data_IF_161320035466
#
_entry.id   IF_161320035466
#
_cell.length_a   1.000
_cell.length_b   1.000
_cell.length_c   1.000
_cell.angle_alpha   90.00
_cell.angle_beta   90.00
_cell.angle_gamma   90.00
#
_symmetry.space_group_name_H-M   'P 1'
#
loop_
_entity.id
_entity.type
_entity.pdbx_description
1 polymer ?
#
# COMPACT_ATOMS: atom_id res chain seq x y z
N UNK A 1 -17.51 11.29 28.22
CA UNK A 1 -17.15 10.78 29.89
C UNK A 1 -16.62 9.19 29.79
N UNK A 2 -14.99 9.83 29.10
CA UNK A 2 -14.16 8.11 28.94
C UNK A 2 -13.64 7.86 30.50
N UNK A 3 -13.84 6.67 30.85
CA UNK A 3 -13.14 5.65 31.52
C UNK A 3 -11.63 6.15 31.52
N UNK A 4 -10.78 6.85 32.28
CA UNK A 4 -9.11 6.95 32.78
C UNK A 4 -9.04 5.01 32.47
N UNK A 5 -8.73 4.24 31.79
CA UNK A 5 -7.75 2.98 31.76
C UNK A 5 -6.47 3.34 32.73
N UNK A 6 -6.77 3.46 33.85
CA UNK A 6 -5.50 3.15 34.75
C UNK A 6 -4.52 1.71 34.77
N UNK A 7 -3.92 1.11 33.78
CA UNK A 7 -3.39 -0.14 33.89
C UNK A 7 -4.11 -1.19 33.08
N UNK A 8 -4.02 -1.05 31.71
CA UNK A 8 -4.97 -2.19 31.11
C UNK A 8 -4.10 -3.43 31.57
N UNK A 9 -4.42 -4.76 31.81
CA UNK A 9 -4.08 -5.89 32.12
C UNK A 9 -4.13 -6.66 30.75
N UNK A 10 -2.80 -7.34 30.35
CA UNK A 10 -3.06 -8.72 29.06
C UNK A 10 -3.09 -9.42 29.75
N UNK A 11 -3.48 -10.75 29.75
CA UNK A 11 -3.23 -12.49 30.36
C UNK A 11 -2.62 -12.70 28.83
N UNK A 12 -1.23 -13.08 28.80
CA UNK A 12 -0.06 -13.26 27.68
C UNK A 12 -0.51 -14.80 27.69
N UNK A 13 -0.35 -15.80 29.32
CA UNK A 13 0.04 -16.78 28.98
C UNK A 13 -0.01 -17.30 30.56
N UNK A 14 -0.10 -18.89 30.58
CA UNK A 14 -0.17 -19.69 31.54
C UNK A 14 1.57 -19.71 32.44
N UNK A 15 1.62 -19.41 33.54
CA UNK A 15 2.63 -19.64 34.30
C UNK A 15 2.86 -20.91 34.64
N UNK A 16 4.46 -21.10 34.35
CA UNK A 16 5.24 -22.36 34.78
C UNK A 16 6.38 -22.58 35.85
N UNK A 17 5.80 -23.22 36.66
CA UNK A 17 6.72 -23.69 38.18
C UNK A 17 6.33 -22.69 39.22
N UNK A 18 5.62 -23.12 40.20
CA UNK A 18 5.74 -24.53 41.05
C UNK A 18 4.66 -24.12 42.21
N UNK A 19 4.08 -24.76 42.22
CA UNK A 19 2.42 -24.64 43.53
C UNK A 19 1.95 -22.96 43.68
N UNK A 20 0.55 -23.44 43.34
CA UNK A 20 -0.33 -21.59 43.61
C UNK A 20 -0.13 -21.31 42.45
N UNK A 21 -2.09 -21.30 42.05
CA UNK A 21 -2.58 -20.48 41.33
C UNK A 21 -2.49 -20.44 39.83
N UNK A 22 -3.58 -20.37 39.26
CA UNK A 22 -3.84 -20.27 37.97
C UNK A 22 -3.67 -18.35 37.47
N UNK A 23 -2.76 -18.14 37.78
CA UNK A 23 -1.94 -16.34 37.34
C UNK A 23 -1.61 -16.37 35.94
N UNK A 24 -2.47 -15.74 35.08
CA UNK A 24 -2.08 -15.32 33.90
C UNK A 24 -0.97 -14.78 34.15
N UNK A 25 0.15 -14.71 32.79
CA UNK A 25 0.71 -13.72 33.04
C UNK A 25 0.40 -12.23 32.39
N UNK A 26 0.18 -11.71 33.59
CA UNK A 26 -0.60 -10.21 33.09
C UNK A 26 0.21 -8.81 32.65
N UNK A 27 0.87 -8.40 31.67
CA UNK A 27 1.15 -7.64 31.07
C UNK A 27 0.67 -6.36 31.84
N UNK A 28 1.11 -5.44 32.39
CA UNK A 28 0.20 -3.94 32.62
C UNK A 28 0.86 -2.93 31.68
N UNK A 29 -0.28 -2.29 31.23
CA UNK A 29 -0.32 -1.38 30.01
C UNK A 29 -0.21 0.28 30.85
N UNK A 30 0.50 0.85 30.17
CA UNK A 30 0.16 2.51 30.25
C UNK A 30 -0.30 3.04 28.87
N UNK A 31 -0.74 4.13 28.48
CA UNK A 31 -1.23 4.92 27.52
C UNK A 31 0.39 6.01 26.97
N UNK A 32 0.96 5.43 25.66
CA UNK A 32 1.33 6.11 25.63
C UNK A 32 2.82 4.39 25.43
N UNK A 33 2.10 3.66 26.39
CA UNK A 33 2.91 2.37 25.51
C UNK A 33 3.15 1.84 24.31
N UNK A 34 4.21 1.23 23.75
CA UNK A 34 4.44 0.45 22.56
C UNK A 34 5.23 -0.71 22.89
N UNK A 35 4.61 -1.55 22.12
CA UNK A 35 4.46 -3.10 22.62
C UNK A 35 4.80 -3.43 20.74
N UNK A 36 6.31 -4.41 20.86
CA UNK A 36 6.42 -4.93 19.58
C UNK A 36 6.27 -6.37 19.92
N UNK A 37 5.67 -7.14 19.21
CA UNK A 37 5.12 -8.27 19.40
C UNK A 37 6.17 -9.22 17.87
N UNK A 38 6.71 -9.96 18.42
CA UNK A 38 7.80 -10.70 17.13
C UNK A 38 8.23 -12.06 16.98
N UNK A 39 8.88 -12.58 16.15
CA UNK A 39 8.77 -14.26 16.05
C UNK A 39 7.80 -15.04 15.34
N UNK A 40 8.25 -16.68 15.59
CA UNK A 40 7.04 -17.32 14.31
C UNK A 40 5.46 -17.19 14.92
N UNK A 41 5.57 -17.25 16.25
CA UNK A 41 3.67 -17.62 16.98
C UNK A 41 3.56 -15.86 16.92
N UNK A 42 4.31 -15.04 16.55
CA UNK A 42 3.18 -13.74 16.95
C UNK A 42 2.14 -13.97 16.92
N UNK A 43 1.43 -14.26 15.70
CA UNK A 43 -0.12 -14.24 15.06
C UNK A 43 -1.09 -14.98 16.31
N UNK A 44 -0.55 -15.94 16.87
CA UNK A 44 -1.19 -16.78 18.25
C UNK A 44 -0.92 -15.68 19.37
N UNK A 45 -0.62 -15.11 19.64
CA UNK A 45 0.02 -14.02 20.85
C UNK A 45 -1.35 -12.85 20.32
N UNK A 46 -1.00 -11.90 19.24
CA UNK A 46 -1.72 -11.07 19.40
C UNK A 46 -3.32 -11.32 18.88
N UNK A 47 -3.21 -12.70 18.49
CA UNK A 47 -5.22 -12.90 18.64
C UNK A 47 -5.49 -13.69 20.07
N UNK A 48 -4.76 -13.54 20.99
CA UNK A 48 -4.88 -13.90 22.27
C UNK A 48 -5.07 -12.30 23.13
N UNK A 49 -4.33 -11.46 22.85
CA UNK A 49 -4.17 -10.35 23.29
C UNK A 49 -6.05 -9.52 22.30
N UNK A 50 -6.47 -9.47 21.56
CA UNK A 50 -7.18 -9.42 20.79
C UNK A 50 -8.31 -9.84 21.67
N UNK A 51 -8.79 -11.34 21.58
CA UNK A 51 -9.21 -11.93 22.81
C UNK A 51 -9.64 -11.81 23.85
N UNK A 52 -8.47 -11.45 25.25
CA UNK A 52 -8.50 -10.73 25.89
C UNK A 52 -9.06 -9.09 25.89
N UNK A 53 -8.64 -8.01 24.97
CA UNK A 53 -9.70 -7.00 24.47
C UNK A 53 -10.97 -6.81 24.65
N UNK A 54 -11.28 -7.96 24.00
CA UNK A 54 -12.64 -8.24 23.61
C UNK A 54 -13.25 -8.73 25.18
N UNK A 55 -13.13 -9.87 26.18
CA UNK A 55 -13.33 -10.27 27.37
C UNK A 55 -13.69 -9.01 28.04
N UNK A 56 -12.71 -7.94 28.11
CA UNK A 56 -12.49 -6.73 28.95
C UNK A 56 -13.45 -5.60 28.53
N UNK A 57 -14.22 -6.02 27.38
CA UNK A 57 -14.78 -4.52 26.45
C UNK A 57 -13.82 -3.31 26.20
N UNK A 58 -12.56 -3.45 25.84
CA UNK A 58 -11.72 -2.44 25.59
C UNK A 58 -11.88 -2.23 23.55
N UNK A 59 -12.36 -0.78 24.15
CA UNK A 59 -12.39 -0.44 22.54
C UNK A 59 -10.83 -0.28 21.36
N UNK A 60 -10.51 -1.29 20.54
CA UNK A 60 -9.22 -1.54 19.81
C UNK A 60 -10.07 -1.24 18.19
N UNK A 61 -8.74 -0.73 17.49
CA UNK A 61 -8.79 -1.07 16.26
C UNK A 61 -7.52 -2.19 15.64
N UNK A 62 -7.50 -2.69 14.70
CA UNK A 62 -6.58 -3.64 14.45
C UNK A 62 -6.66 -3.47 13.08
N UNK A 63 -5.33 -3.10 12.80
CA UNK A 63 -4.83 -3.06 11.05
C UNK A 63 -3.77 -4.64 10.90
N UNK A 64 -5.10 -5.27 9.93
CA UNK A 64 -4.90 -6.87 9.60
C UNK A 64 -4.12 -6.84 8.23
N UNK A 65 -2.76 -6.97 8.02
CA UNK A 65 -2.49 -6.84 6.45
C UNK A 65 -2.12 -8.36 5.73
N UNK A 66 -2.44 -9.29 6.38
CA UNK A 66 -2.61 -10.68 6.50
C UNK A 66 -3.73 -11.40 6.00
N UNK A 67 -4.84 -10.82 6.46
CA UNK A 67 -6.60 -11.64 6.84
C UNK A 67 -6.40 -12.59 7.60
N UNK A 68 -5.29 -12.87 8.75
CA UNK A 68 -5.65 -13.80 9.70
C UNK A 68 -6.92 -13.61 10.19
N UNK A 69 -6.72 -12.10 10.79
CA UNK A 69 -7.72 -12.29 11.91
C UNK A 69 -9.37 -12.19 11.84
N UNK A 70 -9.50 -12.49 10.22
CA UNK A 70 -10.78 -12.34 9.64
C UNK A 70 -12.29 -13.79 10.12
N UNK A 71 -11.69 -14.38 11.30
CA UNK A 71 -12.54 -15.38 12.00
C UNK A 71 -13.08 -14.55 13.38
N UNK A 72 -12.87 -13.62 13.40
CA UNK A 72 -13.16 -12.71 14.80
C UNK A 72 -14.50 -12.39 14.34
N UNK A 73 -15.46 -13.20 13.93
CA UNK A 73 -16.94 -12.66 13.94
C UNK A 73 -18.15 -12.74 15.34
N UNK A 74 -17.21 -11.84 16.36
CA UNK A 74 -17.88 -11.78 17.28
C UNK A 74 -18.98 -10.23 17.06
N UNK A 75 -20.38 -10.22 16.82
CA UNK A 75 -21.22 -9.45 16.51
C UNK A 75 -20.66 -7.71 17.02
N UNK A 76 -19.60 -8.05 17.95
CA UNK A 76 -19.31 -6.53 18.62
C UNK A 76 -17.89 -5.86 17.90
N UNK A 77 -17.21 -6.71 16.83
CA UNK A 77 -16.33 -6.27 15.79
C UNK A 77 -16.76 -5.93 14.51
N UNK A 78 -16.82 -4.64 13.90
CA UNK A 78 -17.18 -4.54 13.10
C UNK A 78 -15.57 -4.50 11.65
N UNK A 79 -16.16 -5.38 10.24
CA UNK A 79 -15.19 -5.99 10.25
C UNK A 79 -15.24 -5.13 8.60
N UNK A 80 -13.59 -3.94 7.86
CA UNK A 80 -13.76 -3.22 6.94
C UNK A 80 -12.91 -3.73 6.40
N UNK A 81 -12.51 -4.47 5.37
CA UNK A 81 -12.16 -5.16 4.24
C UNK A 81 -11.97 -3.91 3.42
N UNK A 82 -10.85 -3.58 2.82
CA UNK A 82 -10.31 -2.53 2.20
C UNK A 82 -10.91 -2.90 0.56
N UNK A 83 -11.24 -2.65 -0.09
CA UNK A 83 -11.56 -2.23 -1.47
C UNK A 83 -13.10 -3.41 -1.76
N UNK A 84 -13.28 -3.42 -0.52
CA UNK A 84 -14.37 -4.67 -0.72
C UNK A 84 -15.49 -4.06 0.07
N UNK A 85 -15.47 -3.57 1.17
CA UNK A 85 -16.62 -2.49 1.77
C UNK A 85 -16.34 -1.03 2.56
N UNK A 86 -14.81 -0.89 2.75
CA UNK A 86 -14.19 0.13 2.21
C UNK A 86 -13.64 0.80 1.68
N UNK A 87 -13.37 1.81 0.87
CA UNK A 87 -12.54 2.70 0.14
C UNK A 87 -11.25 3.64 0.92
N UNK A 88 -10.29 3.71 0.65
CA UNK A 88 -9.32 4.56 0.97
C UNK A 88 -8.81 6.05 0.13
N UNK A 89 -9.87 7.11 0.68
CA UNK A 89 -9.55 7.74 -0.63
C UNK A 89 -8.21 8.88 -0.23
N UNK A 90 -7.73 8.94 -1.42
CA UNK A 90 -6.44 9.86 -1.43
C UNK A 90 -6.68 11.22 -0.55
N UNK A 91 -7.87 12.31 -1.08
CA UNK A 91 -7.87 13.07 -1.07
C UNK A 91 -8.20 13.46 0.49
N UNK A 92 -8.53 12.43 1.75
CA UNK A 92 -7.73 11.92 3.32
C UNK A 92 -6.85 13.16 3.34
N UNK A 93 -5.62 13.04 2.67
CA UNK A 93 -4.77 13.30 3.30
C UNK A 93 -4.76 15.30 2.53
N UNK A 94 -5.35 15.40 1.89
CA UNK A 94 -5.93 16.83 1.91
C UNK A 94 -6.63 17.66 2.85
N UNK A 95 -7.49 16.54 3.61
CA UNK A 95 -8.34 17.04 4.60
C UNK A 95 -7.98 16.52 6.25
N UNK A 96 -6.57 16.20 6.27
CA UNK A 96 -5.84 15.81 7.26
C UNK A 96 -5.25 17.26 7.88
N UNK A 97 -5.04 17.45 6.52
CA UNK A 97 -3.26 18.31 6.78
C UNK A 97 -2.91 19.52 6.74
N UNK A 98 -3.96 20.19 5.39
CA UNK A 98 -4.63 21.62 5.61
C UNK A 98 -3.23 22.52 4.78
N UNK A 99 -1.60 22.29 5.03
CA UNK A 99 -0.82 22.92 4.25
C UNK A 99 -0.31 22.19 2.37
N UNK A 100 -0.12 22.62 1.99
CA UNK A 100 -0.16 22.66 0.43
C UNK A 100 1.52 21.98 0.53
N UNK A 101 2.23 22.33 1.62
CA UNK A 101 3.49 21.71 1.22
C UNK A 101 3.70 20.49 1.46
N UNK A 102 3.03 20.07 2.93
CA UNK A 102 3.06 18.73 3.04
C UNK A 102 2.24 17.71 2.22
N UNK A 103 1.23 18.33 1.51
CA UNK A 103 0.34 17.56 0.28
C UNK A 103 1.57 17.18 -1.10
N UNK A 104 2.45 18.30 -1.11
CA UNK A 104 3.40 17.63 -1.80
C UNK A 104 4.47 16.54 -1.85
N UNK A 105 4.82 16.84 -0.45
CA UNK A 105 5.72 15.13 0.23
C UNK A 105 4.59 14.46 0.01
N UNK A 106 4.02 14.02 0.65
CA UNK A 106 2.81 12.97 0.42
C UNK A 106 2.59 12.53 -0.80
N UNK A 107 2.06 13.53 -2.00
CA UNK A 107 2.06 12.58 -3.13
C UNK A 107 3.29 12.14 -3.86
N UNK A 108 4.54 13.07 -3.30
CA UNK A 108 5.59 12.07 -3.96
C UNK A 108 6.06 11.23 -3.31
N UNK A 109 5.70 10.91 -1.78
CA UNK A 109 5.86 9.70 -1.19
C UNK A 109 5.17 8.57 -1.72
N UNK A 110 3.77 8.72 -1.71
CA UNK A 110 2.83 7.87 -2.77
C UNK A 110 3.53 7.00 -3.72
N UNK A 111 3.48 7.63 -4.59
CA UNK A 111 4.44 7.36 -5.86
C UNK A 111 5.51 7.15 -5.75
N UNK A 112 6.24 7.57 -4.90
CA UNK A 112 7.67 6.82 -5.21
C UNK A 112 7.48 5.40 -4.41
N UNK A 113 6.78 5.35 -3.13
CA UNK A 113 6.56 3.64 -2.85
C UNK A 113 5.93 2.92 -4.14
N UNK A 114 4.85 3.24 -4.78
CA UNK A 114 4.32 2.83 -5.25
C UNK A 114 5.82 2.16 -7.01
N UNK A 115 6.05 3.20 -7.38
CA UNK A 115 7.30 3.01 -8.30
C UNK A 115 8.53 2.53 -8.04
N UNK A 116 9.19 2.67 -6.65
CA UNK A 116 10.44 2.23 -6.20
C UNK A 116 11.46 3.16 -6.56
N UNK A 117 10.98 4.20 -6.60
CA UNK A 117 11.55 5.71 -7.30
C UNK A 117 13.07 5.59 -6.48
N UNK A 118 14.23 5.98 -7.89
CA UNK A 118 15.42 7.01 -7.10
C UNK A 118 14.88 7.92 -6.73
N UNK A 119 16.15 8.98 -6.61
CA UNK A 119 16.54 10.55 -5.99
C UNK A 119 15.76 11.25 -7.49
N UNK A 120 16.70 10.28 -8.89
CA UNK A 120 16.31 11.73 -9.81
C UNK A 120 15.15 11.43 -9.99
N UNK A 121 14.13 10.44 -10.01
CA UNK A 121 12.95 9.97 -10.83
C UNK A 121 11.49 10.42 -9.26
N UNK A 122 12.55 10.40 -8.33
CA UNK A 122 11.71 11.48 -7.40
C UNK A 122 11.99 13.30 -7.43
N UNK A 123 12.83 13.74 -8.21
CA UNK A 123 13.23 14.70 -8.39
C UNK A 123 12.22 15.49 -9.64
N UNK A 124 11.90 14.66 -10.33
CA UNK A 124 10.98 14.63 -11.79
C UNK A 124 9.64 15.09 -11.19
N UNK A 125 9.28 14.12 -10.71
CA UNK A 125 7.93 13.74 -10.03
C UNK A 125 7.57 15.18 -9.14
N UNK A 126 8.95 15.47 -8.17
CA UNK A 126 8.14 16.61 -7.63
C UNK A 126 8.21 17.77 -8.50
N UNK A 127 8.56 17.87 -9.10
CA UNK A 127 8.88 19.22 -10.09
C UNK A 127 7.27 18.96 -11.02
N UNK A 128 7.14 17.82 -11.49
CA UNK A 128 5.30 18.10 -12.02
C UNK A 128 4.33 18.22 -11.50
N UNK A 129 4.60 17.57 -9.87
CA UNK A 129 3.85 18.17 -8.77
C UNK A 129 3.40 19.70 -8.52
N UNK A 130 4.27 19.75 -8.05
CA UNK A 130 4.85 21.95 -7.94
C UNK A 130 4.03 22.41 -9.50
N UNK A 131 4.11 21.79 -10.75
CA UNK A 131 3.40 22.63 -11.48
C UNK A 131 1.80 22.46 -11.51
N UNK A 132 0.63 21.06 -11.16
CA UNK A 132 -0.18 20.40 -10.90
C UNK A 132 -0.89 21.31 -9.74
N UNK A 133 -0.29 20.95 -8.29
CA UNK A 133 -1.20 21.19 -7.20
C UNK A 133 -1.43 23.09 -7.08
N UNK A 134 -1.10 23.37 -8.05
CA UNK A 134 -0.96 24.81 -7.82
C UNK A 134 -2.21 25.34 -8.52
N UNK A 135 -2.51 24.22 -9.78
CA UNK A 135 -3.75 24.46 -10.56
C UNK A 135 -5.26 23.74 -9.99
N UNK A 136 -5.83 23.18 -8.67
CA UNK A 136 -6.29 22.36 -8.60
C UNK A 136 -7.30 21.47 -9.51
N UNK A 137 -7.07 20.90 -9.95
CA UNK A 137 -7.21 20.01 -10.90
C UNK A 137 -7.49 18.48 -10.89
N UNK A 138 -8.09 17.74 -12.08
CA UNK A 138 -8.00 16.37 -11.49
C UNK A 138 -6.15 15.54 -11.73
N UNK A 139 -5.60 15.62 -10.36
CA UNK A 139 -4.52 15.39 -10.35
C UNK A 139 -4.17 14.08 -10.64
N UNK A 140 -4.26 12.99 -11.14
CA UNK A 140 -4.20 11.84 -11.90
C UNK A 140 -3.95 12.64 -13.72
N UNK A 141 -5.47 12.75 -14.26
CA UNK A 141 -5.27 13.39 -15.37
C UNK A 141 -4.06 14.30 -15.95
N UNK A 142 -3.84 14.82 -15.01
CA UNK A 142 -3.14 16.21 -14.90
C UNK A 142 -1.39 15.72 -14.82
N UNK A 143 -1.28 14.45 -13.82
CA UNK A 143 0.20 13.91 -13.90
C UNK A 143 0.28 13.35 -15.17
N UNK A 144 -0.82 12.02 -15.59
CA UNK A 144 -0.42 11.77 -17.14
C UNK A 144 -0.11 12.72 -18.16
N UNK A 145 -0.94 14.05 -18.28
CA UNK A 145 -0.77 14.69 -19.07
C UNK A 145 0.58 15.43 -19.02
N UNK A 146 0.91 16.05 -17.99
CA UNK A 146 3.11 16.63 -17.69
C UNK A 146 3.99 15.17 -18.35
N UNK A 147 3.49 14.18 -17.64
CA UNK A 147 4.51 12.73 -17.81
C UNK A 147 4.72 12.57 -19.44
N UNK A 148 3.37 12.91 -19.90
CA UNK A 148 3.31 12.48 -21.64
C UNK A 148 3.87 13.65 -22.24
N UNK A 149 3.92 14.86 -21.90
CA UNK A 149 4.54 16.20 -22.10
C UNK A 149 6.30 16.32 -22.03
N UNK A 150 6.70 15.45 -20.76
CA UNK A 150 8.44 15.12 -20.68
C UNK A 150 8.47 13.74 -22.12
N UNK A 151 7.95 13.23 -22.17
CA UNK A 151 8.45 12.70 -23.08
C UNK A 151 8.29 12.74 -24.79
N UNK A 152 7.33 14.04 -24.58
CA UNK A 152 7.49 14.64 -26.03
C UNK A 152 9.05 15.57 -25.98
N UNK A 153 9.48 16.47 -24.67
CA UNK A 153 10.17 17.25 -24.89
C UNK A 153 11.60 16.15 -24.58
N UNK A 154 11.97 15.34 -24.06
CA UNK A 154 12.92 14.79 -23.42
C UNK A 154 13.74 14.12 -25.00
N UNK A 155 14.80 14.63 -25.22
CA UNK A 155 15.63 13.36 -26.74
C UNK A 155 15.39 11.57 -25.98
N UNK A 156 14.40 10.73 -25.82
CA UNK A 156 14.09 9.44 -26.41
C UNK A 156 14.95 8.67 -25.15
N UNK A 157 15.53 8.86 -24.51
CA UNK A 157 16.74 8.23 -23.79
C UNK A 157 16.87 8.76 -22.25
N UNK A 158 16.60 9.59 -21.48
CA UNK A 158 16.86 9.61 -20.08
C UNK A 158 15.15 8.93 -19.47
N UNK A 159 14.93 7.64 -19.52
CA UNK A 159 14.37 7.40 -18.38
C UNK A 159 12.32 6.83 -19.29
N UNK A 160 13.12 6.47 -20.34
CA UNK A 160 11.32 6.41 -20.95
C UNK A 160 10.95 4.84 -20.14
N UNK A 161 11.52 3.96 -20.03
CA UNK A 161 10.85 3.05 -18.83
C UNK A 161 10.28 3.78 -17.98
N UNK A 162 10.71 4.70 -16.81
CA UNK A 162 10.53 5.63 -15.25
C UNK A 162 9.16 5.59 -16.06
N UNK A 163 8.71 6.82 -17.30
CA UNK A 163 7.77 7.17 -17.18
C UNK A 163 6.41 6.48 -17.78
N UNK A 164 6.55 5.34 -18.53
CA UNK A 164 6.19 4.16 -18.89
C UNK A 164 5.44 3.38 -17.45
N UNK A 165 6.66 2.94 -16.86
CA UNK A 165 6.11 2.48 -15.39
C UNK A 165 4.99 3.69 -14.94
N UNK A 166 4.85 4.86 -14.87
CA UNK A 166 4.18 5.52 -14.08
C UNK A 166 2.90 5.99 -14.40
N UNK A 167 2.67 5.86 -16.02
CA UNK A 167 1.91 6.02 -16.58
C UNK A 167 0.90 4.50 -16.41
N UNK A 168 1.46 3.45 -16.50
CA UNK A 168 0.81 1.83 -16.11
C UNK A 168 0.15 2.05 -14.86
N UNK A 169 0.65 3.13 -14.11
CA UNK A 169 0.45 3.18 -12.53
C UNK A 169 -0.76 3.98 -12.31
N UNK A 170 -0.90 4.56 -13.27
CA UNK A 170 -1.95 6.02 -13.64
C UNK A 170 -2.90 5.25 -13.95
N UNK A 171 -3.13 4.37 -15.01
CA UNK A 171 -4.10 3.42 -15.77
C UNK A 171 -4.47 2.46 -14.63
N UNK A 172 -3.64 1.41 -13.52
CA UNK A 172 -4.20 1.19 -12.09
C UNK A 172 -4.73 1.74 -11.60
N UNK A 173 -4.57 3.30 -11.45
CA UNK A 173 -5.79 4.26 -10.36
C UNK A 173 -6.97 4.41 -11.29
N UNK A 174 -6.92 4.25 -12.63
CA UNK A 174 -7.86 4.68 -13.25
C UNK A 174 -8.68 3.48 -13.37
N UNK A 175 -8.88 2.19 -13.97
CA UNK A 175 -9.15 1.56 -14.97
C UNK A 175 -9.17 0.49 -13.65
N UNK A 176 -8.94 -0.17 -12.66
CA UNK A 176 -8.77 -1.32 -12.25
C UNK A 176 -9.36 -1.39 -10.74
N UNK A 177 -9.85 -2.80 -9.85
CA UNK A 177 -10.18 -2.15 -8.64
C UNK A 177 -9.03 -1.69 -7.59
N UNK A 178 -8.12 -1.26 -7.99
CA UNK A 178 -7.30 -0.33 -6.99
C UNK A 178 -8.45 0.98 -7.28
N UNK A 179 -8.90 1.37 -8.48
CA UNK A 179 -9.50 2.48 -8.43
C UNK A 179 -10.83 3.16 -7.33
N UNK A 180 -11.15 1.43 -7.14
CA UNK A 180 -12.38 1.81 -6.43
C UNK A 180 -11.92 1.56 -4.69
N UNK A 181 -10.64 1.08 -4.29
CA UNK A 181 -10.27 1.14 -2.96
C UNK A 181 -9.47 2.30 -2.70
N UNK A 182 -8.91 2.82 -3.49
CA UNK A 182 -8.31 4.09 -3.46
C UNK A 182 -8.91 5.01 -4.41
N UNK A 183 -9.93 5.45 -4.13
CA UNK A 183 -10.38 6.91 -5.16
C UNK A 183 -10.15 8.02 -4.58
N UNK A 184 -9.68 8.83 -5.74
CA UNK A 184 -9.12 10.37 -5.45
C UNK A 184 -9.89 10.92 -4.47
N UNK A 185 -11.36 11.33 -4.63
CA UNK A 185 -12.17 11.56 -3.87
C UNK A 185 -13.01 10.86 -2.66
N UNK A 186 -13.74 11.09 -1.42
CA UNK A 186 -14.42 10.74 -0.93
C UNK A 186 -14.47 10.87 0.27
N UNK A 187 -15.49 10.57 1.58
CA UNK A 187 -15.24 10.74 2.74
C UNK A 187 -15.15 9.39 3.41
N UNK A 188 -14.55 9.54 4.38
CA UNK A 188 -14.26 8.31 5.42
C UNK A 188 -14.93 8.43 6.74
N UNK A 189 -16.65 8.12 7.55
CA UNK A 189 -16.67 8.44 8.13
C UNK A 189 -16.03 8.00 9.54
N UNK A 190 -16.00 8.74 10.53
CA UNK A 190 -15.85 8.30 11.95
C UNK A 190 -16.27 6.70 12.46
N UNK A 191 -15.16 6.11 12.74
CA UNK A 191 -14.91 4.96 13.58
C UNK A 191 -15.59 4.88 14.96
N UNK A 192 -16.45 4.14 15.22
CA UNK A 192 -16.95 4.39 16.84
C UNK A 192 -16.75 3.29 17.84
N UNK A 193 -16.77 1.99 16.77
CA UNK A 193 -16.70 0.82 17.18
C UNK A 193 -15.29 0.10 17.64
N UNK A 194 -15.35 -1.18 18.08
CA UNK A 194 -14.15 -2.19 17.81
C UNK A 194 -13.89 -2.49 16.03
N UNK A 195 -12.62 -2.54 15.79
CA UNK A 195 -12.62 -2.52 14.43
C UNK A 195 -11.38 -3.34 13.70
N UNK A 196 -11.70 -4.28 12.65
CA UNK A 196 -10.38 -4.85 11.74
C UNK A 196 -10.72 -4.04 11.06
N UNK A 197 -9.06 -3.55 10.39
CA UNK A 197 -9.04 -2.88 8.67
C UNK A 197 -8.23 -3.74 7.94
N UNK A 198 -8.88 -4.57 7.13
CA UNK A 198 -7.99 -5.93 6.74
C UNK A 198 -7.97 -5.79 4.89
N UNK A 199 -6.20 -5.64 4.98
CA UNK A 199 -5.71 -5.50 3.26
C UNK A 199 -5.45 -6.55 2.30
N UNK A 200 -5.77 -7.89 3.09
CA UNK A 200 -6.08 -9.39 1.99
C UNK A 200 -5.94 -9.22 0.77
N UNK A 201 -7.06 -8.24 0.63
CA UNK A 201 -7.83 -8.60 -0.90
C UNK A 201 -6.99 -7.33 -1.61
N UNK A 202 -6.31 -6.73 -1.17
CA UNK A 202 -5.24 -5.96 -1.92
C UNK A 202 -4.38 -6.65 -2.18
N UNK A 203 -3.70 -5.75 -3.92
CA UNK A 203 -2.62 -6.54 -4.19
C UNK A 203 -1.13 -6.03 -2.72
N UNK A 204 0.09 -6.91 -2.89
CA UNK A 204 1.02 -7.03 -1.98
C UNK A 204 1.63 -5.18 -2.32
N UNK A 205 1.86 -5.17 -3.69
CA UNK A 205 2.12 -3.47 -4.02
C UNK A 205 1.44 -2.29 -3.44
N UNK A 206 0.35 -2.77 -3.32
CA UNK A 206 -0.25 -1.49 -2.66
C UNK A 206 -0.94 -1.62 -0.90
N UNK A 207 0.20 -2.43 -0.30
CA UNK A 207 -0.60 -2.74 0.84
C UNK A 207 0.14 -1.61 1.62
N UNK A 208 1.47 -1.36 1.40
CA UNK A 208 2.27 -0.37 1.80
C UNK A 208 1.47 1.39 1.60
N UNK A 209 0.38 1.31 0.65
CA UNK A 209 -0.32 2.84 0.70
C UNK A 209 -1.68 2.54 1.19
N UNK A 210 -2.25 1.34 1.94
CA UNK A 210 -2.62 1.09 2.45
C UNK A 210 -2.97 1.02 3.55
N UNK A 211 -1.45 0.90 4.30
CA UNK A 211 -0.81 0.98 6.27
C UNK A 211 -0.62 2.67 6.06
N UNK A 212 -0.24 3.47 5.09
CA UNK A 212 0.06 5.05 4.68
C UNK A 212 -0.96 5.53 5.37
N UNK A 213 -1.72 5.09 4.78
CA UNK A 213 -3.41 6.19 4.47
C UNK A 213 -4.31 6.07 5.67
N UNK A 214 -4.02 4.52 6.26
CA UNK A 214 -5.02 4.35 7.44
C UNK A 214 -4.23 4.94 8.65
N UNK A 215 -2.68 4.90 8.61
CA UNK A 215 -2.03 5.58 9.51
C UNK A 215 -2.41 7.16 9.77
N UNK A 216 -2.77 8.01 8.91
CA UNK A 216 -3.20 9.55 8.66
C UNK A 216 -4.39 9.54 9.05
N UNK A 217 -5.65 8.48 8.80
CA UNK A 217 -6.70 8.35 9.83
C UNK A 217 -6.82 7.96 10.69
N UNK A 218 -5.99 7.17 11.51
CA UNK A 218 -6.10 7.07 12.53
C UNK A 218 -5.36 7.84 13.29
N UNK A 219 -4.75 9.42 13.26
CA UNK A 219 -4.62 10.05 13.73
C UNK A 219 -5.17 11.44 14.34
N UNK A 220 -6.71 10.92 14.26
CA UNK A 220 -7.66 11.81 14.82
C UNK A 220 -8.55 10.74 15.94
N UNK A 221 -8.23 8.94 15.83
CA UNK A 221 -9.07 8.19 16.42
C UNK A 221 -8.66 8.28 17.95
N UNK A 222 -9.83 8.43 18.85
CA UNK A 222 -9.74 8.13 20.39
C UNK A 222 -9.69 6.77 20.30
N UNK A 223 -9.04 5.96 20.09
CA UNK A 223 -8.99 4.53 20.30
C UNK A 223 -7.87 4.38 21.43
N UNK A 224 -8.35 3.35 22.78
CA UNK A 224 -7.05 3.49 24.21
C UNK A 224 -6.31 2.51 23.46
N UNK A 225 -6.51 1.05 22.40
CA UNK A 225 -5.46 0.15 21.83
C UNK A 225 -5.63 0.31 19.85
N UNK A 226 -4.91 0.77 19.90
CA UNK A 226 -3.62 0.50 18.42
C UNK A 226 -3.24 -0.90 18.23
N UNK A 227 -3.42 -1.80 17.43
CA UNK A 227 -2.82 -2.68 16.62
C UNK A 227 -2.72 -3.19 15.17
N UNK A 228 -1.33 -2.97 15.02
CA UNK A 228 -0.67 -3.15 13.44
C UNK A 228 -0.09 -4.34 13.37
N UNK A 229 -0.49 -5.69 12.77
CA UNK A 229 0.14 -6.68 11.80
C UNK A 229 0.36 -6.14 10.49
N UNK A 230 1.84 -6.74 10.56
CA UNK A 230 2.40 -6.32 9.60
C UNK A 230 2.88 -7.28 8.26
N UNK A 231 2.75 -8.63 8.93
CA UNK A 231 3.06 -9.82 8.61
C UNK A 231 2.40 -10.10 7.08
N UNK A 232 1.36 -9.03 6.55
CA UNK A 232 1.39 -9.38 5.17
C UNK A 232 2.16 -8.26 4.33
N UNK A 233 2.58 -7.89 4.64
CA UNK A 233 3.68 -6.57 3.93
C UNK A 233 4.78 -6.83 3.50
N UNK A 234 5.22 -7.11 2.32
CA UNK A 234 6.38 -7.94 1.23
C UNK A 234 7.60 -7.04 1.37
N UNK A 235 7.00 -5.64 0.60
CA UNK A 235 7.58 -4.37 0.18
C UNK A 235 8.00 -3.68 1.70
N UNK A 236 8.85 -4.35 2.27
CA UNK A 236 9.64 -4.07 3.60
C UNK A 236 10.42 -2.88 3.60
N UNK A 237 11.45 -2.83 2.51
CA UNK A 237 12.73 -2.06 2.39
C UNK A 237 12.30 -0.76 1.88
N UNK A 238 11.13 -0.59 0.83
CA UNK A 238 10.52 0.58 0.91
C UNK A 238 10.04 1.56 1.90
N UNK A 239 9.71 0.59 2.97
CA UNK A 239 8.89 1.46 4.31
C UNK A 239 9.98 1.87 4.93
N UNK A 240 10.91 1.31 4.89
CA UNK A 240 11.85 1.45 5.99
C UNK A 240 12.90 2.75 5.16
N UNK A 241 13.13 2.69 3.72
CA UNK A 241 13.74 4.07 3.39
C UNK A 241 12.87 4.96 2.96
N UNK A 242 11.51 5.12 3.14
CA UNK A 242 10.24 5.88 3.52
C UNK A 242 10.80 7.02 4.46
N UNK A 243 11.31 8.45 4.20
CA UNK A 243 11.54 9.23 5.49
C UNK A 243 10.50 9.95 5.60
N UNK A 244 9.27 9.85 5.26
CA UNK A 244 7.96 10.28 5.64
C UNK A 244 7.20 9.43 6.05
N UNK A 245 6.92 8.02 5.57
CA UNK A 245 6.46 6.98 6.05
C UNK A 245 6.91 7.14 7.83
N UNK A 246 8.37 6.88 7.60
CA UNK A 246 8.88 7.11 9.38
C UNK A 246 8.52 8.11 9.76
N UNK A 247 8.46 9.24 9.76
CA UNK A 247 8.08 10.55 10.43
C UNK A 247 6.22 10.25 10.60
N UNK A 248 5.75 10.02 9.99
CA UNK A 248 4.07 9.56 10.16
C UNK A 248 4.07 8.66 11.32
N UNK A 249 4.81 7.76 11.03
CA UNK A 249 4.64 6.40 12.33
C UNK A 249 5.27 7.51 13.77
N UNK A 250 6.55 7.61 13.37
CA UNK A 250 7.12 7.90 14.92
C UNK A 250 6.40 9.19 15.25
N UNK A 251 5.64 10.16 14.48
CA UNK A 251 4.45 10.86 15.62
C UNK A 251 3.76 10.44 15.40
N UNK A 252 3.05 9.26 14.82
CA UNK A 252 1.92 8.75 15.50
C UNK A 252 2.28 7.60 17.22
N UNK A 253 3.31 7.63 16.79
CA UNK A 253 4.05 6.72 18.40
C UNK A 253 4.86 7.31 19.64
N UNK A 254 4.48 8.93 19.47
CA UNK A 254 4.66 9.67 20.39
C UNK A 254 3.38 9.78 21.26
N UNK A 255 2.53 9.57 20.63
CA UNK A 255 1.28 9.62 21.22
C UNK A 255 0.82 9.12 22.77
N UNK A 256 0.56 9.99 23.67
CA UNK A 256 0.49 9.08 25.22
C UNK A 256 -0.88 8.72 25.55
N UNK A 257 -1.93 8.97 24.51
CA UNK A 257 -3.25 8.84 24.31
C UNK A 257 -3.57 7.33 24.32
N UNK A 258 -2.56 6.75 23.42
CA UNK A 258 -2.94 5.20 23.14
C UNK A 258 -2.13 4.04 23.04
N UNK A 259 -2.49 2.90 23.65
CA UNK A 259 -1.54 1.94 23.76
C UNK A 259 -1.37 1.41 22.18
N UNK A 260 -0.15 1.33 21.83
CA UNK A 260 0.19 0.82 20.29
C UNK A 260 0.84 -0.70 20.06
N UNK A 261 0.75 -1.70 19.61
CA UNK A 261 0.73 -3.11 19.81
C UNK A 261 1.12 -3.29 18.18
N UNK A 262 2.75 -3.53 17.69
CA UNK A 262 3.00 -4.21 16.38
C UNK A 262 3.56 -5.33 16.63
N UNK A 263 3.25 -5.77 15.58
CA UNK A 263 3.06 -7.33 15.54
C UNK A 263 3.76 -7.62 13.67
N UNK A 264 5.12 -8.10 13.43
CA UNK A 264 5.15 -9.15 12.26
C UNK A 264 6.76 -9.89 12.97
N UNK A 265 6.81 -11.19 12.19
CA UNK A 265 7.46 -11.94 12.15
C UNK A 265 8.81 -12.16 12.28
N UNK A 266 9.48 -11.06 11.75
CA UNK A 266 10.63 -10.06 11.63
C UNK A 266 11.09 -9.11 12.42
N UNK A 267 12.02 -9.27 13.71
CA UNK A 267 11.94 -7.93 14.55
C UNK A 267 12.92 -7.01 13.88
N UNK A 268 14.13 -7.73 13.08
CA UNK A 268 15.09 -6.17 12.35
C UNK A 268 14.34 -5.66 11.39
N UNK A 269 13.00 -6.10 11.15
CA UNK A 269 12.46 -4.84 10.07
C UNK A 269 11.65 -3.77 11.61
N UNK A 270 11.14 -4.50 12.02
CA UNK A 270 10.02 -3.61 13.22
C UNK A 270 11.03 -3.10 13.91
N UNK A 271 12.14 -3.09 13.98
CA UNK A 271 13.16 -2.20 15.19
C UNK A 271 13.71 -0.54 14.29
N UNK A 272 13.89 -1.35 12.75
CA UNK A 272 14.60 -0.72 12.15
C UNK A 272 13.42 0.55 11.41
N UNK A 273 12.31 0.30 11.73
CA UNK A 273 10.68 0.56 11.32
C UNK A 273 10.37 2.21 12.18
N UNK A 274 10.48 1.15 13.95
CA UNK A 274 10.20 1.81 15.31
C UNK A 274 11.25 2.21 15.96
N UNK A 275 12.15 3.58 15.84
CA UNK A 275 13.22 3.80 16.24
C UNK A 275 12.87 4.63 17.54
N UNK A 276 11.39 4.80 17.92
CA UNK A 276 11.54 5.55 19.39
C UNK A 276 10.91 4.32 20.35
N UNK A 277 11.18 4.92 21.43
CA UNK A 277 11.26 4.08 22.76
C UNK A 277 10.30 2.66 23.07
N UNK A 278 10.97 1.74 22.39
CA UNK A 278 9.80 0.52 22.73
C UNK A 278 9.93 0.43 24.36
N UNK A 279 8.50 0.05 24.59
CA UNK A 279 8.61 -0.02 26.51
C UNK A 279 8.69 -1.59 26.49
N UNK A 280 7.91 -2.46 25.97
CA UNK A 280 7.66 -3.44 25.90
C UNK A 280 8.08 -4.07 24.82
N UNK A 281 8.65 -5.86 24.52
CA UNK A 281 9.07 -6.76 23.72
C UNK A 281 7.89 -7.72 24.20
N UNK A 282 7.77 -8.43 23.29
CA UNK A 282 7.04 -9.96 23.73
C UNK A 282 7.63 -10.55 22.71
N UNK A 283 8.88 -11.64 22.32
CA UNK A 283 9.43 -12.46 21.78
C UNK A 283 8.91 -14.13 21.55
N UNK A 284 8.35 -14.18 20.56
CA UNK A 284 8.50 -15.78 20.25
C UNK A 284 9.45 -16.71 19.48
N UNK A 285 9.65 -17.59 19.52
CA UNK A 285 10.76 -18.53 18.71
C UNK A 285 11.40 -17.65 17.84
N UNK A 286 12.56 -16.86 17.85
CA UNK A 286 12.95 -16.34 16.79
C UNK A 286 14.36 -16.85 15.83
N UNK A 287 14.19 -17.23 14.37
CA UNK A 287 15.11 -18.31 13.87
C UNK A 287 16.26 -17.25 13.23
N UNK A 288 15.66 -16.04 12.71
CA UNK A 288 16.86 -15.23 11.69
C UNK A 288 17.74 -14.59 12.72
N UNK A 289 18.99 -14.79 12.27
CA UNK A 289 20.27 -14.28 12.86
C UNK A 289 20.64 -12.83 13.05
N UNK A 290 19.65 -12.15 11.92
CA UNK A 290 19.67 -10.56 11.64
C UNK A 290 18.56 -10.24 12.91
N UNK A 291 18.00 -10.70 13.88
CA UNK A 291 17.07 -10.55 14.24
C UNK A 291 18.10 -11.16 15.99
N UNK A 292 18.79 -11.67 16.20
CA UNK A 292 19.55 -11.62 17.12
C UNK A 292 20.70 -10.94 17.60
N UNK A 293 21.28 -10.80 16.30
CA UNK A 293 22.33 -10.05 15.89
C UNK A 293 21.73 -8.60 16.82
N UNK A 294 20.46 -8.31 16.06
CA UNK A 294 20.30 -6.62 16.50
C UNK A 294 19.82 -6.88 18.25
N UNK A 295 19.29 -7.72 18.59
CA UNK A 295 18.97 -8.34 20.23
C UNK A 295 20.28 -8.09 20.82
N UNK A 296 21.54 -8.50 19.98
CA UNK A 296 22.59 -8.28 20.44
C UNK A 296 23.47 -7.07 20.98
N UNK A 297 23.25 -6.46 19.64
CA UNK A 297 23.09 -4.69 19.59
C UNK A 297 22.68 -3.91 20.55
N UNK A 298 21.56 -4.26 20.91
CA UNK A 298 20.65 -3.74 22.27
C UNK A 298 20.84 -3.90 23.21
N UNK A 299 22.34 -4.88 23.31
CA UNK A 299 22.64 -5.24 24.83
C UNK A 299 22.45 -6.46 25.39
N UNK A 300 21.68 -6.92 25.01
CA UNK A 300 20.96 -8.65 25.55
C UNK A 300 21.72 -9.27 25.66
N UNK A 301 21.91 -10.60 26.72
CA UNK A 301 22.76 -11.18 26.92
C UNK A 301 22.78 -12.33 26.29
N UNK A 302 23.90 -13.24 26.00
CA UNK A 302 24.40 -14.11 25.09
C UNK A 302 23.26 -15.05 25.77
N UNK A 303 23.42 -15.90 27.07
CA UNK A 303 22.39 -16.54 27.44
C UNK A 303 20.96 -16.37 27.43
N UNK A 304 20.22 -15.35 27.12
CA UNK A 304 18.85 -14.83 27.23
C UNK A 304 19.01 -15.22 25.37
N UNK A 305 20.06 -14.54 24.38
CA UNK A 305 19.81 -15.15 22.96
C UNK A 305 20.24 -16.35 22.77
N UNK A 306 20.56 -16.92 23.31
CA UNK A 306 20.49 -18.48 23.10
C UNK A 306 19.16 -19.33 23.85
N UNK A 307 18.70 -18.61 24.76
CA UNK A 307 17.52 -19.20 25.57
C UNK A 307 16.15 -18.85 24.17
N UNK A 308 16.30 -17.40 23.91
CA UNK A 308 15.41 -17.45 22.18
C UNK A 308 15.07 -18.51 21.59
N UNK A 309 16.97 -18.54 20.92
CA UNK A 309 17.09 -19.54 20.37
C UNK A 309 16.48 -21.02 19.92
N UNK A 310 16.48 -21.20 21.40
CA UNK A 310 16.01 -22.24 21.49
C UNK A 310 14.69 -22.73 22.35
N UNK A 311 13.78 -21.44 22.16
CA UNK A 311 12.92 -21.90 22.77
C UNK A 311 11.29 -22.16 22.28
N UNK A 312 11.02 -23.39 23.23
CA UNK A 312 9.82 -24.10 22.44
C UNK A 312 8.72 -23.06 22.11
N UNK A 313 7.86 -23.48 21.03
CA UNK A 313 7.04 -23.16 20.11
C UNK A 313 5.82 -22.44 20.90
N UNK A 314 5.41 -23.44 22.15
CA UNK A 314 4.85 -22.94 23.40
C UNK A 314 4.92 -22.10 23.78
N UNK A 315 6.19 -21.64 23.63
CA UNK A 315 6.62 -20.15 24.90
C UNK A 315 7.17 -19.05 24.29
N UNK A 316 6.66 -17.87 24.99
CA UNK A 316 6.97 -16.25 24.76
C UNK A 316 8.34 -16.12 26.03
N UNK A 317 8.73 -14.87 25.67
CA UNK A 317 9.53 -14.46 26.59
C UNK A 317 8.93 -12.95 26.44
N UNK A 318 8.75 -12.31 27.62
CA UNK A 318 8.32 -10.77 28.00
C UNK A 318 9.41 -9.97 28.50
N UNK A 319 9.66 -9.05 27.83
CA UNK A 319 10.85 -7.72 28.35
C UNK A 319 9.56 -7.06 28.53
N UNK A 320 9.58 -6.43 29.92
CA UNK A 320 9.09 -5.37 30.35
C UNK A 320 9.91 -4.23 31.21
N UNK A 321 9.51 -3.14 30.90
CA UNK A 321 10.74 -2.17 31.69
C UNK A 321 11.65 -2.11 32.54
N UNK A 322 11.20 -3.58 33.57
CA UNK A 322 11.85 -3.62 34.67
C UNK A 322 12.29 -5.37 35.04
N UNK A 323 11.86 -5.95 34.21
CA UNK A 323 11.66 -7.46 34.20
C UNK A 323 11.45 -8.34 33.09
N UNK A 324 12.09 -9.67 33.18
CA UNK A 324 12.15 -10.32 32.03
C UNK A 324 11.53 -11.24 32.05
N UNK A 325 10.42 -12.30 31.67
CA UNK A 325 9.68 -13.65 32.36
C UNK A 325 9.27 -14.54 30.65
N UNK A 326 8.92 -15.61 31.30
CA UNK A 326 8.57 -16.87 30.43
C UNK A 326 7.29 -17.08 30.68
N UNK A 327 6.55 -17.57 29.60
CA UNK A 327 5.64 -17.63 29.50
C UNK A 327 5.07 -18.80 28.67
N UNK A 328 4.00 -19.78 29.23
CA UNK A 328 3.32 -20.54 27.93
C UNK A 328 2.07 -20.01 27.38
N UNK A 329 1.90 -20.74 26.06
CA UNK A 329 1.11 -20.16 24.95
C UNK A 329 0.50 -21.26 24.74
N UNK A 330 -1.13 -21.26 24.71
CA UNK A 330 -1.84 -22.39 24.26
C UNK A 330 -2.00 -22.39 23.09
N UNK A 331 -1.52 -23.05 22.33
CA UNK A 331 -1.14 -23.28 20.87
C UNK A 331 -2.88 -23.64 20.24
N UNK A 332 -3.30 -25.29 20.80
CA UNK A 332 -3.89 -25.70 20.68
C UNK A 332 -5.58 -25.19 20.38
N UNK A 333 -5.98 -24.37 20.95
CA UNK A 333 -7.03 -23.77 21.28
C UNK A 333 -7.20 -22.54 19.83
N UNK A 334 -5.70 -22.30 19.53
CA UNK A 334 -5.54 -21.62 18.53
C UNK A 334 -5.84 -22.17 17.02
N UNK A 335 -5.70 -23.24 16.88
CA UNK A 335 -5.49 -24.08 16.02
C UNK A 335 -7.17 -24.03 14.78
N UNK A 336 -8.07 -24.29 16.32
CA UNK A 336 -9.22 -24.03 15.95
C UNK A 336 -10.02 -23.37 15.49
N UNK A 337 -9.43 -22.04 15.74
CA UNK A 337 -9.86 -20.17 15.08
C UNK A 337 -9.52 -20.41 13.76
N UNK A 338 -8.60 -20.74 13.01
CA UNK A 338 -7.80 -21.22 11.69
C UNK A 338 -8.81 -21.61 10.89
N UNK A 339 -9.75 -22.48 11.32
CA UNK A 339 -10.41 -23.79 10.71
C UNK A 339 -12.21 -22.55 10.75
N UNK A 340 -12.00 -21.66 11.25
CA UNK A 340 -13.57 -21.08 11.29
C UNK A 340 -13.95 -20.67 9.44
N UNK A 341 -14.73 -20.39 9.36
CA UNK A 341 -15.20 -20.04 7.55
C UNK A 341 -15.27 -18.55 7.72
N UNK A 342 -14.40 -17.94 6.94
CA UNK A 342 -14.34 -16.36 6.52
C UNK A 342 -15.59 -16.04 6.14
N UNK A 343 -16.14 -15.29 6.82
CA UNK A 343 -17.03 -14.62 7.02
C UNK A 343 -16.63 -13.30 6.31
N UNK A 344 -17.29 -12.80 4.90
CA UNK A 344 -17.57 -11.41 4.43
C UNK A 344 -18.44 -10.70 4.35
N UNK A 345 -18.59 -9.20 4.81
CA UNK A 345 -19.30 -8.70 4.94
C UNK A 345 -20.83 -8.58 3.39
N UNK A 346 -21.51 -8.42 3.62
CA UNK A 346 -22.95 -8.51 2.97
C UNK A 346 -22.69 -7.77 1.94
N UNK A 347 -22.68 -6.01 2.54
CA UNK A 347 -21.93 -4.55 1.64
C UNK A 347 -21.03 -5.06 0.71
N UNK A 348 -20.94 -4.91 -0.74
CA UNK A 348 -19.76 -4.69 -1.43
C UNK A 348 -20.09 -3.00 -2.21
N UNK A 349 -18.51 -2.67 -2.37
CA UNK A 349 -18.67 -1.43 -2.76
C UNK A 349 -18.99 -1.62 -4.31
N UNK A 350 -19.64 -0.58 -5.01
CA UNK A 350 -20.18 -0.11 -6.53
C UNK A 350 -18.72 -0.14 -7.08
N UNK A 351 -18.52 -0.63 -7.79
CA UNK A 351 -17.99 -0.91 -8.64
C UNK A 351 -18.49 -0.03 -9.84
N UNK A 352 -17.58 0.79 -10.18
CA UNK A 352 -18.01 2.06 -11.23
C UNK A 352 -17.85 0.97 -12.50
N UNK A 353 -19.56 1.02 -13.30
CA UNK A 353 -20.09 0.27 -14.32
C UNK A 353 -18.61 0.19 -15.06
N UNK A 354 -17.73 -0.92 -15.56
CA UNK A 354 -17.01 -1.09 -16.47
C UNK A 354 -17.62 -1.27 -17.46
N UNK A 355 -17.70 0.20 -17.75
CA UNK A 355 -17.67 -0.24 -19.50
C UNK A 355 -16.62 -0.26 -20.05
N UNK A 356 -15.88 -1.26 -20.55
CA UNK A 356 -14.45 -1.01 -21.26
C UNK A 356 -14.74 -0.32 -22.41
N UNK A 357 -13.44 0.99 -21.83
CA UNK A 357 -13.40 1.99 -22.41
C UNK A 357 -12.31 1.69 -23.26
N UNK A 358 -12.48 1.83 -24.65
CA UNK A 358 -11.84 0.91 -25.41
C UNK A 358 -10.25 1.70 -25.59
N UNK A 359 -9.34 0.92 -25.40
CA UNK A 359 -7.88 1.76 -25.10
C UNK A 359 -7.52 2.76 -25.95
N UNK A 360 -8.14 2.94 -27.47
CA UNK A 360 -7.73 4.12 -28.08
C UNK A 360 -8.55 5.12 -27.81
N UNK A 361 -10.39 5.08 -27.77
CA UNK A 361 -11.23 6.15 -26.87
C UNK A 361 -10.41 6.42 -25.64
N UNK A 362 -10.03 5.67 -24.85
CA UNK A 362 -9.23 5.99 -23.24
C UNK A 362 -7.88 6.84 -23.45
N UNK A 363 -7.14 6.31 -24.28
CA UNK A 363 -5.68 7.37 -24.24
C UNK A 363 -5.90 8.52 -25.25
N UNK A 364 -6.82 8.35 -26.01
CA UNK A 364 -6.35 9.70 -27.30
C UNK A 364 -7.91 10.04 -26.93
N UNK A 365 -9.02 9.91 -26.85
CA UNK A 365 -10.09 10.68 -26.57
C UNK A 365 -10.64 10.99 -28.01
N UNK A 366 -11.03 12.32 -28.31
CA UNK A 366 -11.37 12.50 -29.18
C UNK A 366 -10.41 12.53 -30.36
N UNK A 367 -9.59 11.95 -30.69
CA UNK A 367 -8.35 11.54 -31.26
C UNK A 367 -8.00 10.36 -31.86
N UNK A 368 -9.02 9.27 -31.31
CA UNK A 368 -9.25 7.59 -31.03
C UNK A 368 -9.31 7.51 -32.93
N UNK A 369 -10.09 8.20 -33.59
CA UNK A 369 -10.60 7.36 -34.85
C UNK A 369 -9.12 8.06 -35.83
N UNK A 370 -8.00 9.47 -35.26
CA UNK A 370 -7.40 9.41 -36.29
C UNK A 370 -6.23 8.43 -35.85
N UNK A 371 -6.01 8.20 -34.17
CA UNK A 371 -4.89 7.03 -34.91
C UNK A 371 -5.54 6.15 -34.63
N UNK A 372 -6.26 5.35 -34.81
CA UNK A 372 -6.71 3.96 -35.67
C UNK A 372 -6.41 4.25 -36.98
N UNK A 373 -7.18 5.12 -37.53
CA UNK A 373 -6.38 5.43 -38.96
C UNK A 373 -5.02 5.77 -39.17
N UNK A 374 -4.65 5.66 -38.50
CA UNK A 374 -2.91 5.89 -38.19
C UNK A 374 -2.24 4.34 -38.28
N UNK A 375 -2.96 4.05 -37.27
CA UNK A 375 -2.64 2.21 -37.20
C UNK A 375 -2.89 1.15 -38.45
N UNK A 376 -4.08 1.87 -38.89
CA UNK A 376 -4.53 1.12 -40.82
C UNK A 376 -3.41 1.14 -41.73
N UNK A 377 -3.02 2.83 -41.47
CA UNK A 377 -1.89 2.84 -42.56
C UNK A 377 -0.51 2.14 -42.49
N UNK A 378 -0.32 1.98 -41.01
CA UNK A 378 1.00 1.36 -40.65
C UNK A 378 0.87 -0.04 -40.39
N UNK A 379 -0.47 -0.50 -40.99
CA UNK A 379 -0.74 -2.40 -41.12
C UNK A 379 -0.24 -2.36 -42.87
N UNK A 380 -0.16 -1.31 -43.53
CA UNK A 380 0.03 -1.58 -45.00
C UNK A 380 1.24 -1.47 -45.40
N UNK A 381 2.24 -0.80 -44.05
CA UNK A 381 3.97 -0.66 -44.57
C UNK A 381 4.19 0.06 -43.39
N UNK A 382 6.12 -0.21 -43.35
CA UNK A 382 6.42 0.65 -42.93
C UNK A 382 6.36 1.51 -43.52
N UNK A 383 6.67 3.13 -42.59
CA UNK A 383 7.00 4.25 -43.42
C UNK A 383 8.21 5.36 -42.38
N UNK A 384 8.96 6.19 -42.85
CA UNK A 384 9.65 7.16 -42.11
C UNK A 384 9.10 8.23 -41.36
N UNK A 385 9.64 8.73 -40.29
CA UNK A 385 8.66 9.93 -39.24
C UNK A 385 7.78 10.62 -40.37
N UNK A 386 8.90 11.27 -41.09
CA UNK A 386 8.31 12.22 -42.44
C UNK A 386 7.34 11.89 -43.11
N UNK A 387 6.75 10.79 -43.33
CA UNK A 387 5.75 9.79 -44.01
C UNK A 387 4.08 9.93 -42.80
N UNK A 388 4.56 9.68 -41.87
CA UNK A 388 3.63 9.46 -40.75
C UNK A 388 2.81 10.96 -40.07
N UNK A 389 4.07 11.81 -40.62
CA UNK A 389 3.58 13.33 -40.06
C UNK A 389 2.62 14.10 -40.96
N UNK A 390 3.35 13.36 -42.59
CA UNK A 390 2.88 14.38 -43.91
C UNK A 390 1.22 13.37 -43.94
N UNK A 391 0.81 12.25 -43.58
CA UNK A 391 -0.34 11.40 -43.47
C UNK A 391 -1.19 11.87 -42.32
N UNK A 392 -0.76 12.41 -40.98
CA UNK A 392 -1.53 13.09 -40.23
C UNK A 392 -2.21 14.59 -40.68
N UNK A 393 -1.05 15.30 -41.29
CA UNK A 393 -1.18 16.71 -41.84
C UNK A 393 -1.76 16.39 -42.83
N UNK A 394 -1.98 15.98 -43.60
CA UNK A 394 -2.83 15.68 -45.19
C UNK A 394 -3.96 15.14 -45.19
N UNK A 395 -4.27 13.92 -43.97
CA UNK A 395 -5.29 13.53 -44.15
C UNK A 395 -6.58 14.20 -43.31
N UNK A 396 -6.27 14.50 -41.99
CA UNK A 396 -6.55 15.35 -40.56
C UNK A 396 -6.64 16.82 -40.91
N UNK A 397 -5.73 17.18 -41.34
CA UNK A 397 -5.56 18.94 -41.77
C UNK A 397 -4.73 19.02 -40.14
N UNK A 398 -4.16 18.35 -39.70
CA UNK A 398 -3.70 18.86 -38.08
C UNK A 398 -2.34 19.21 -38.71
N UNK A 399 -1.91 20.81 -37.51
CA UNK A 399 -0.87 21.37 -37.69
C UNK A 399 0.11 20.25 -37.42
N UNK A 400 1.39 20.45 -37.76
CA UNK A 400 2.82 19.87 -37.51
C UNK A 400 2.80 19.25 -36.49
N UNK A 401 2.89 20.23 -35.24
CA UNK A 401 2.73 20.58 -33.61
C UNK A 401 2.00 18.75 -33.08
N UNK A 402 0.28 19.02 -33.72
CA UNK A 402 -0.10 18.09 -33.23
C UNK A 402 -0.05 17.04 -33.77
N UNK A 403 0.40 17.02 -34.66
CA UNK A 403 0.72 15.86 -35.60
C UNK A 403 2.00 14.94 -35.28
N UNK A 404 2.92 15.36 -35.00
CA UNK A 404 3.92 15.02 -33.59
C UNK A 404 3.78 14.62 -32.54
N UNK A 405 2.57 15.84 -31.78
CA UNK A 405 2.45 14.64 -30.42
C UNK A 405 1.40 13.35 -30.14
N UNK A 406 0.44 13.42 -31.77
CA UNK A 406 -0.35 12.22 -31.77
C UNK A 406 0.83 10.95 -32.02
N UNK A 407 2.10 11.25 -32.83
CA UNK A 407 2.53 10.30 -33.41
C UNK A 407 3.52 9.79 -32.02
N UNK A 408 4.48 10.78 -31.31
CA UNK A 408 5.10 10.15 -29.92
C UNK A 408 4.04 9.76 -29.08
N UNK A 409 2.97 9.79 -28.95
CA UNK A 409 2.08 9.21 -28.03
C UNK A 409 1.75 8.17 -28.16
N UNK A 410 0.94 7.76 -29.64
CA UNK A 410 1.29 6.25 -30.49
C UNK A 410 2.60 5.64 -29.98
N UNK A 411 3.63 6.14 -30.07
CA UNK A 411 5.00 5.26 -29.20
C UNK A 411 5.19 4.99 -27.79
N UNK A 412 4.77 5.92 -26.94
CA UNK A 412 4.58 6.19 -25.99
C UNK A 412 3.50 5.11 -25.23
N UNK A 413 2.64 4.64 -26.09
CA UNK A 413 2.01 3.62 -25.52
C UNK A 413 2.15 1.99 -26.07
N UNK A 414 3.04 2.38 -27.05
CA UNK A 414 4.15 1.25 -27.63
C UNK A 414 3.12 0.74 -28.67
N UNK A 415 2.09 1.35 -29.88
CA UNK A 415 1.42 1.00 -30.91
C UNK A 415 2.11 1.25 -32.19
N UNK A 416 3.26 1.70 -32.04
CA UNK A 416 3.65 1.86 -33.18
C UNK A 416 5.24 2.19 -32.31
N UNK A 417 6.51 1.44 -33.42
CA UNK A 417 7.63 1.66 -33.08
C UNK A 417 8.93 2.22 -34.03
N UNK A 418 9.72 2.72 -34.00
CA UNK A 418 10.84 2.52 -34.37
C UNK A 418 11.70 1.71 -34.79
N UNK A 419 12.29 1.38 -35.66
CA UNK A 419 13.30 0.83 -36.27
C UNK A 419 14.33 0.69 -37.16
N UNK A 420 15.88 0.25 -37.27
CA UNK A 420 16.44 0.21 -38.03
C UNK A 420 16.50 -0.56 -38.64
N UNK A 421 16.19 0.06 -40.45
CA UNK A 421 16.14 -0.80 -41.37
C UNK A 421 17.29 -1.47 -41.64
N UNK A 422 17.74 -2.84 -42.87
CA UNK A 422 18.96 -3.12 -43.32
C UNK A 422 19.28 -1.86 -44.19
N UNK A 423 18.59 -1.12 -44.81
CA UNK A 423 19.19 0.05 -45.82
C UNK A 423 19.60 0.67 -44.23
N UNK A 424 19.87 1.38 -43.18
CA UNK A 424 20.27 2.07 -42.04
C UNK A 424 19.31 3.18 -41.78
N UNK A 425 18.36 3.67 -42.42
CA UNK A 425 17.08 4.18 -42.28
C UNK A 425 16.36 3.93 -40.99
N UNK A 426 15.93 5.06 -40.55
CA UNK A 426 14.83 4.96 -39.45
C UNK A 426 13.35 4.68 -40.26
N UNK A 427 12.93 3.59 -39.43
CA UNK A 427 11.38 3.20 -40.26
C UNK A 427 10.49 2.94 -38.79
N UNK A 428 9.52 3.69 -39.25
CA UNK A 428 8.40 3.18 -38.24
C UNK A 428 7.54 2.27 -38.47
N UNK A 429 6.81 1.42 -37.70
CA UNK A 429 5.81 0.28 -37.97
C UNK A 429 4.86 0.34 -36.74
N UNK A 430 3.68 -0.45 -37.34
CA UNK A 430 3.01 -0.92 -36.14
C UNK A 430 3.41 -2.21 -34.95
N UNK A 431 3.37 -2.10 -34.36
CA UNK A 431 4.07 -3.25 -32.96
C UNK A 431 2.39 -4.15 -33.14
N UNK A 432 2.38 -5.34 -32.09
CA UNK A 432 1.84 -6.18 -32.09
C UNK A 432 0.41 -5.59 -31.02
N UNK A 433 1.14 -4.85 -30.47
CA UNK A 433 -0.12 -3.99 -29.34
C UNK A 433 -0.93 -2.89 -29.76
N UNK A 434 -0.10 -2.49 -31.18
CA UNK A 434 -0.82 -1.85 -31.98
C UNK A 434 -2.16 -2.72 -32.83
N UNK A 435 -1.50 -3.64 -33.09
CA UNK A 435 -2.88 -4.23 -33.94
C UNK A 435 -3.92 -4.70 -33.52
N UNK A 436 -3.65 -5.57 -31.49
CA UNK A 436 -4.64 -5.56 -30.78
C UNK A 436 -5.51 -4.78 -30.33
N UNK A 437 -4.87 -3.40 -30.05
CA UNK A 437 -5.80 -2.13 -29.67
C UNK A 437 -6.18 -1.60 -30.99
N UNK A 438 -5.93 -1.82 -32.02
CA UNK A 438 -6.80 -1.28 -33.44
C UNK A 438 -8.23 -2.37 -33.56
N UNK A 439 -7.74 -3.99 -33.55
CA UNK A 439 -8.84 -4.70 -33.95
C UNK A 439 -9.94 -4.92 -32.82
N UNK A 440 -9.68 -4.59 -31.50
CA UNK A 440 -10.66 -3.74 -29.94
C UNK A 440 -11.06 -2.95 -30.25
N UNK A 441 -10.82 -2.24 -31.44
CA UNK A 441 -11.57 -0.34 -31.90
C UNK A 441 -12.42 -0.87 -32.76
N UNK A 442 -11.71 -1.40 -33.85
CA UNK A 442 -12.76 -2.39 -34.73
C UNK A 442 -14.07 -3.05 -34.62
N UNK A 443 -13.77 -3.91 -33.43
CA UNK A 443 -14.72 -4.76 -32.82
C UNK A 443 -16.15 -3.81 -32.26
N UNK A 444 -15.76 -2.64 -31.70
CA UNK A 444 -16.37 -1.94 -30.25
C UNK A 444 -17.06 -0.95 -31.58
N UNK A 445 -16.65 -0.57 -32.83
CA UNK A 445 -17.17 0.40 -33.74
C UNK A 445 -18.22 -0.72 -34.38
N UNK A 446 -17.98 -1.90 -34.63
CA UNK A 446 -18.71 -2.78 -35.85
C UNK A 446 -20.01 -3.59 -34.64
N UNK A 447 -19.52 -2.87 -33.56
CA UNK A 447 -20.82 -3.65 -32.90
C UNK A 447 -22.22 -2.75 -31.92
N UNK A 448 -21.38 -1.19 -32.41
CA UNK A 448 -22.39 -0.41 -32.53
C UNK A 448 -23.00 0.27 -33.70
N UNK A 449 -22.63 -0.64 -34.80
CA UNK A 449 -23.77 -0.54 -36.05
C UNK A 449 -24.80 -1.78 -35.64
#
# INVERSE_FOLDING_TARGET
MYKQVDGLRLGIGKIVDKEFEYNRNILNLNMGDTIILSGVNSDIILSLIVSNLMEINCKFILIDSSGLYQYFSSGQIKKYIIGWNLALPLEIIEKHIGEKNILFDIYTNIFSILLNMDSYERIILQNILLKILTKRSNLIEDLRSELESLLYLSTYSIRKNFIEKFLSILDIFTHSFISVTFPLQGQIGRFNETCIFDYSLIPSSFRNLALLLNLILLEKCDYPVIIIDLNGIYERNILIKNELFRKILNEFCKREDHIIIVSDKNLSFLLKLWSTSIRNLILTQIHDLDDINILFKMGFSRDLLLKLLLLESDRALILDTHNIYETRINIESFKYLKNIPKKFPKKTLKYPEYLPKIFLSNIFGRNAEIIYSLLSFLREGATNRDGVLSYLQYKYGLKTSIASQLMVKAMIYNLIEEVVGKDGRYWIRITLKGISVMEEYEKYMGGLK
#
